data_IF_695902413531
#
_entry.id   IF_695902413531
#
_cell.length_a   1.000
_cell.length_b   1.000
_cell.length_c   1.000
_cell.angle_alpha   90.00
_cell.angle_beta   90.00
_cell.angle_gamma   90.00
#
_symmetry.space_group_name_H-M   'P 1'
#
loop_
_entity.id
_entity.type
_entity.pdbx_description
1 polymer ?
#
# COMPACT_ATOMS: atom_id res chain seq x y z
N UNK A 1 3.62 -4.17 -6.37
CA UNK A 1 3.91 -5.56 -6.02
C UNK A 1 2.87 -6.18 -4.81
N UNK A 2 2.61 -7.40 -5.25
CA UNK A 2 2.10 -8.27 -4.80
C UNK A 2 2.08 -8.12 -3.05
N UNK A 3 1.40 -8.17 -2.28
CA UNK A 3 2.73 -8.95 -0.83
C UNK A 3 1.59 -8.84 0.09
N UNK A 4 1.86 -10.04 0.90
CA UNK A 4 0.46 -10.30 1.96
C UNK A 4 -0.17 -9.24 3.02
N UNK A 5 -1.47 -9.56 3.07
CA UNK A 5 -2.47 -8.61 3.45
C UNK A 5 -2.35 -9.07 5.14
N UNK A 6 -2.45 -8.18 6.07
CA UNK A 6 -2.68 -8.29 7.17
C UNK A 6 -3.41 -9.07 7.78
N UNK A 7 -5.27 -8.54 7.38
CA UNK A 7 -6.46 -8.98 7.39
C UNK A 7 -6.59 -10.71 7.89
N UNK A 8 -5.90 -11.23 6.30
CA UNK A 8 -6.32 -12.31 5.60
C UNK A 8 -4.76 -13.16 5.77
N UNK A 9 -4.16 -12.81 6.20
CA UNK A 9 -2.49 -13.37 6.56
C UNK A 9 -2.37 -15.28 5.92
N UNK A 10 -2.79 -15.62 7.13
CA UNK A 10 -3.01 -16.78 7.49
C UNK A 10 -3.59 -17.59 6.05
N UNK A 11 -4.73 -17.07 5.15
CA UNK A 11 -5.37 -17.51 3.83
C UNK A 11 -4.50 -16.90 2.71
N UNK A 12 -3.08 -16.11 2.89
CA UNK A 12 -2.29 -15.99 1.75
C UNK A 12 -2.92 -14.78 1.00
N UNK A 13 -3.94 -13.95 1.04
CA UNK A 13 -3.99 -13.14 0.61
C UNK A 13 -3.72 -11.82 0.41
N UNK A 14 -3.43 -11.45 -1.24
CA UNK A 14 -2.08 -10.31 -0.84
C UNK A 14 -3.30 -8.94 -1.71
N UNK A 15 -2.66 -8.21 -1.47
CA UNK A 15 -2.59 -6.57 -1.93
C UNK A 15 -1.54 -5.91 -2.20
N UNK A 16 -1.95 -4.46 -3.38
CA UNK A 16 -1.06 -4.27 -4.16
C UNK A 16 -0.12 -3.00 -3.52
N UNK A 17 1.31 -3.37 -3.76
CA UNK A 17 2.18 -2.10 -2.60
C UNK A 17 3.16 -1.63 -3.17
N UNK A 18 3.62 -0.43 -3.23
CA UNK A 18 4.52 0.10 -3.06
C UNK A 18 5.68 -0.59 -3.56
N UNK A 19 6.76 -0.91 -4.17
CA UNK A 19 8.29 -1.69 -3.59
C UNK A 19 9.50 -1.06 -3.67
N UNK A 20 9.07 0.50 -4.51
CA UNK A 20 10.60 1.45 -4.74
C UNK A 20 10.60 2.15 -3.21
N UNK A 21 11.85 2.49 -2.80
CA UNK A 21 11.84 3.23 -1.86
C UNK A 21 11.33 2.55 -0.21
N UNK A 22 10.89 1.53 -0.05
CA UNK A 22 10.69 0.82 0.71
C UNK A 22 10.96 -1.01 1.01
N UNK A 23 11.26 -1.50 2.30
CA UNK A 23 11.63 -3.60 2.06
C UNK A 23 10.61 -3.66 2.61
N UNK A 24 9.60 -3.35 2.86
CA UNK A 24 8.25 -3.61 3.28
C UNK A 24 7.80 -5.08 2.41
N UNK A 25 7.58 -4.78 0.81
CA UNK A 25 7.04 -6.23 0.51
C UNK A 25 8.14 -7.15 0.42
N UNK A 26 9.01 -6.91 0.50
CA UNK A 26 10.12 -8.11 0.56
C UNK A 26 10.33 -8.94 2.22
N UNK A 27 9.92 -8.22 3.04
CA UNK A 27 10.10 -8.30 4.49
C UNK A 27 8.89 -8.90 4.83
N UNK A 28 7.72 -8.46 4.60
CA UNK A 28 6.22 -9.18 4.41
C UNK A 28 6.02 -10.49 3.80
N UNK A 29 6.94 -10.85 2.79
CA UNK A 29 6.84 -12.44 2.38
C UNK A 29 7.87 -13.04 2.58
N UNK A 30 9.06 -12.70 3.45
CA UNK A 30 9.34 -13.43 3.80
C UNK A 30 8.74 -13.84 4.97
N UNK A 31 7.99 -13.42 6.09
CA UNK A 31 7.23 -13.38 6.83
C UNK A 31 6.36 -14.51 6.73
N UNK A 32 5.40 -14.60 5.58
CA UNK A 32 4.59 -15.90 4.92
C UNK A 32 5.58 -16.61 4.68
N UNK A 33 6.70 -17.12 3.98
CA UNK A 33 7.22 -18.09 3.99
C UNK A 33 7.29 -18.50 5.06
N UNK A 34 8.40 -18.18 5.98
CA UNK A 34 8.21 -18.04 7.37
C UNK A 34 7.12 -19.21 8.35
N UNK A 35 5.73 -18.38 8.01
CA UNK A 35 4.91 -19.04 8.14
C UNK A 35 4.07 -20.06 7.81
N UNK A 36 4.49 -20.14 6.53
CA UNK A 36 4.33 -21.45 5.76
C UNK A 36 5.33 -22.57 6.15
N UNK A 37 6.18 -22.09 6.23
CA UNK A 37 7.28 -23.63 6.75
C UNK A 37 7.40 -24.22 8.25
N UNK A 38 7.18 -23.37 9.34
CA UNK A 38 7.45 -23.58 10.91
C UNK A 38 6.34 -23.49 11.08
N UNK A 39 5.67 -24.70 12.83
CA UNK A 39 4.31 -24.97 13.36
C UNK A 39 4.50 -23.90 14.31
N UNK A 40 5.35 -23.05 14.51
CA UNK A 40 4.82 -22.01 15.75
C UNK A 40 6.57 -20.95 15.54
N UNK A 41 6.40 -20.49 16.97
CA UNK A 41 7.63 -19.30 16.54
C UNK A 41 8.95 -20.32 17.32
N UNK A 42 8.47 -21.58 18.01
CA UNK A 42 9.84 -22.10 18.59
C UNK A 42 10.29 -23.18 17.63
N UNK A 43 9.80 -23.03 16.61
CA UNK A 43 10.02 -24.22 15.56
C UNK A 43 10.89 -23.07 14.56
N UNK A 44 11.17 -22.05 14.82
CA UNK A 44 12.25 -20.96 13.99
C UNK A 44 13.40 -21.65 13.98
N UNK A 45 14.27 -21.61 13.07
CA UNK A 45 15.72 -22.18 13.74
C UNK A 45 16.35 -20.71 14.18
N UNK A 46 17.46 -20.44 14.98
CA UNK A 46 18.15 -19.71 15.68
C UNK A 46 18.75 -18.55 15.13
N UNK A 47 19.26 -18.91 13.39
CA UNK A 47 19.57 -17.83 12.58
C UNK A 47 18.23 -16.84 12.09
N UNK A 48 17.64 -17.79 11.80
CA UNK A 48 16.52 -17.05 11.37
C UNK A 48 15.62 -16.18 11.76
N UNK A 49 15.27 -16.99 13.09
CA UNK A 49 14.96 -15.73 14.01
C UNK A 49 15.86 -14.53 14.88
N UNK A 50 16.76 -14.80 14.95
CA UNK A 50 17.62 -13.31 15.28
C UNK A 50 17.41 -12.78 14.02
N UNK A 51 17.55 -12.85 12.79
CA UNK A 51 17.44 -12.13 11.69
C UNK A 51 15.70 -11.11 11.88
N UNK A 52 15.12 -12.01 11.84
CA UNK A 52 13.56 -11.58 12.25
C UNK A 52 13.25 -10.17 13.41
N UNK A 53 14.30 -10.89 14.45
CA UNK A 53 14.24 -10.02 15.77
C UNK A 53 15.22 -8.76 15.75
N UNK A 54 16.14 -9.03 14.83
CA UNK A 54 17.14 -7.77 14.67
C UNK A 54 16.60 -6.99 13.32
N UNK A 55 15.97 -7.26 12.06
CA UNK A 55 15.99 -6.60 10.95
C UNK A 55 14.75 -6.25 10.62
N UNK A 56 13.89 -7.09 11.12
CA UNK A 56 11.68 -6.50 11.35
C UNK A 56 11.21 -6.06 12.50
N UNK A 57 10.99 -6.59 13.55
CA UNK A 57 10.45 -6.80 14.77
C UNK A 57 11.20 -5.27 15.69
N UNK A 58 12.71 -5.48 15.41
CA UNK A 58 13.52 -4.49 16.12
C UNK A 58 13.21 -4.56 18.34
N UNK A 59 12.92 -5.72 18.56
CA UNK A 59 12.40 -6.52 19.55
C UNK A 59 12.64 -7.89 19.88
N UNK A 60 12.43 -8.62 20.43
CA UNK A 60 12.46 -9.96 20.83
C UNK A 60 11.15 -10.69 20.84
N UNK A 61 10.76 -11.79 19.89
CA UNK A 61 9.57 -11.69 19.36
C UNK A 61 8.59 -11.96 20.43
N UNK A 62 9.45 -12.54 21.83
CA UNK A 62 8.11 -12.41 23.01
C UNK A 62 7.46 -11.23 23.56
N UNK A 63 8.93 -9.94 23.20
CA UNK A 63 7.79 -9.01 23.63
C UNK A 63 6.79 -8.49 22.32
N UNK A 64 6.97 -8.84 21.48
CA UNK A 64 5.81 -8.42 20.20
C UNK A 64 4.82 -9.35 20.83
N UNK A 65 4.91 -10.41 20.95
CA UNK A 65 3.80 -11.46 21.77
C UNK A 65 3.19 -10.88 22.93
N UNK A 66 4.08 -10.07 23.65
CA UNK A 66 2.96 -9.42 25.12
C UNK A 66 2.43 -8.05 24.61
N UNK A 67 3.01 -7.65 23.56
CA UNK A 67 2.13 -5.68 23.02
C UNK A 67 1.08 -6.43 21.96
N UNK A 68 1.66 -7.99 21.54
CA UNK A 68 -0.48 -8.37 21.01
C UNK A 68 -0.95 -8.88 22.06
N UNK A 69 -0.92 -9.49 22.97
CA UNK A 69 -1.93 -10.11 24.04
C UNK A 69 -2.29 -8.79 24.71
N UNK A 70 -1.83 -7.24 24.75
CA UNK A 70 -1.90 -6.02 25.61
C UNK A 70 -3.19 -5.69 24.33
N UNK A 71 -2.97 -5.49 23.26
CA UNK A 71 -3.17 -5.05 22.48
C UNK A 71 -4.82 -5.76 22.23
N UNK A 72 -4.94 -6.67 21.99
CA UNK A 72 -6.28 -7.75 22.16
C UNK A 72 -6.70 -7.81 23.27
N UNK A 73 -6.50 -7.47 24.50
CA UNK A 73 -6.88 -7.58 25.74
C UNK A 73 -8.06 -7.45 26.10
N UNK A 74 -8.39 -6.09 25.39
CA UNK A 74 -9.35 -4.79 25.45
C UNK A 74 -9.84 -4.87 24.28
N UNK A 75 -10.01 -5.43 23.35
CA UNK A 75 -10.62 -5.51 21.79
C UNK A 75 -11.20 -7.36 21.65
N UNK A 76 -10.06 -8.43 22.15
CA UNK A 76 -10.79 -9.36 20.93
C UNK A 76 -9.97 -10.66 22.76
N UNK A 77 -10.40 -10.78 23.27
CA UNK A 77 -9.48 -11.71 24.71
C UNK A 77 -9.48 -12.95 23.91
N UNK A 78 -10.49 -13.15 22.69
CA UNK A 78 -10.36 -14.95 22.53
C UNK A 78 -9.48 -15.31 21.09
N UNK A 79 -8.79 -14.49 20.65
CA UNK A 79 -7.42 -13.98 19.85
C UNK A 79 -5.88 -14.93 20.51
N UNK A 80 -6.21 -14.69 22.30
CA UNK A 80 -5.63 -14.60 22.86
C UNK A 80 -5.04 -16.35 23.57
N UNK A 81 -6.84 -16.60 23.95
CA UNK A 81 -6.95 -17.91 24.20
C UNK A 81 -6.51 -19.00 22.90
N UNK A 82 -6.63 -18.18 21.84
CA UNK A 82 -6.49 -19.11 20.64
C UNK A 82 -4.90 -19.46 20.78
N UNK A 83 -4.00 -18.28 20.68
CA UNK A 83 -2.71 -18.21 20.23
C UNK A 83 -2.12 -18.84 21.16
N UNK A 84 -2.42 -18.88 22.85
CA UNK A 84 -1.93 -19.51 23.87
C UNK A 84 -2.04 -21.22 23.18
N UNK A 85 -3.18 -21.57 22.90
CA UNK A 85 -3.15 -22.95 22.79
C UNK A 85 -2.67 -23.76 21.14
N UNK A 86 -2.37 -22.72 20.36
CA UNK A 86 -2.19 -22.80 18.64
C UNK A 86 -0.95 -22.36 18.39
N UNK A 87 0.13 -22.98 18.45
CA UNK A 87 1.31 -21.97 18.58
C UNK A 87 1.36 -21.31 17.02
N UNK A 88 0.73 -21.90 15.40
CA UNK A 88 0.88 -21.45 14.34
C UNK A 88 -0.03 -20.17 14.44
N UNK A 89 -1.16 -20.01 15.22
CA UNK A 89 -2.18 -18.91 15.70
C UNK A 89 -1.41 -18.08 16.26
N UNK A 90 -0.23 -18.44 16.93
CA UNK A 90 0.36 -17.31 18.08
C UNK A 90 0.97 -16.41 16.63
N UNK A 91 2.32 -17.38 15.89
CA UNK A 91 2.80 -17.22 14.92
C UNK A 91 2.25 -16.19 14.32
N UNK A 92 0.80 -16.49 13.79
CA UNK A 92 0.68 -14.98 12.69
C UNK A 92 0.10 -14.03 13.52
N UNK A 93 -0.30 -14.01 14.89
CA UNK A 93 -1.01 -12.98 15.46
C UNK A 93 0.48 -12.33 15.80
N UNK A 94 1.50 -12.56 15.95
CA UNK A 94 3.13 -11.83 16.24
C UNK A 94 3.52 -11.54 14.80
N UNK A 95 3.43 -12.29 13.18
CA UNK A 95 3.69 -11.28 12.27
C UNK A 95 2.54 -10.59 11.84
N UNK A 96 1.40 -10.81 12.10
CA UNK A 96 0.29 -9.53 11.78
C UNK A 96 0.56 -8.50 12.59
N UNK A 97 1.03 -8.21 13.79
CA UNK A 97 1.80 -7.22 14.19
C UNK A 97 2.48 -5.87 13.51
N UNK A 98 3.69 -6.80 12.75
CA UNK A 98 4.52 -6.08 11.72
C UNK A 98 3.68 -5.59 10.81
N UNK A 99 2.89 -6.21 9.99
CA UNK A 99 1.73 -5.88 9.07
C UNK A 99 1.22 -4.78 9.30
N UNK A 100 0.44 -5.27 10.45
CA UNK A 100 -0.53 -3.81 10.88
C UNK A 100 0.72 -2.45 11.43
N UNK A 101 1.56 -2.68 11.66
CA UNK A 101 2.54 -1.85 12.32
C UNK A 101 3.05 -0.51 11.09
N UNK A 102 3.37 -1.45 10.22
CA UNK A 102 4.22 -1.21 8.60
C UNK A 102 3.09 -0.02 8.66
N UNK A 103 1.68 -0.03 8.12
CA UNK A 103 1.07 0.62 7.82
C UNK A 103 0.70 2.38 8.88
N UNK A 104 0.67 2.02 9.91
CA UNK A 104 1.12 3.09 11.09
C UNK A 104 2.01 3.79 10.65
N UNK A 105 3.32 3.31 10.38
CA UNK A 105 4.59 3.84 10.60
C UNK A 105 4.49 4.54 9.52
N UNK A 106 3.63 3.92 8.34
CA UNK A 106 3.85 5.25 6.71
C UNK A 106 2.91 6.04 6.89
N UNK A 107 1.86 5.73 7.95
CA UNK A 107 0.64 6.99 7.94
C UNK A 107 1.01 8.11 8.94
N UNK A 108 1.77 7.87 10.02
CA UNK A 108 2.71 8.81 10.74
C UNK A 108 4.08 8.95 10.61
N UNK A 109 4.59 8.66 9.32
CA UNK A 109 5.93 9.53 8.86
C UNK A 109 6.90 9.29 9.97
N UNK A 110 6.99 7.92 10.55
CA UNK A 110 7.87 7.53 11.49
C UNK A 110 9.52 7.43 10.70
N UNK A 111 10.71 8.20 11.05
CA UNK A 111 11.31 8.00 10.38
C UNK A 111 12.52 7.03 10.48
N UNK A 112 12.27 6.28 11.81
CA UNK A 112 12.57 5.63 12.10
C UNK A 112 12.58 3.77 11.42
N UNK A 113 11.56 3.87 10.87
CA UNK A 113 10.99 2.97 10.09
C UNK A 113 10.43 3.16 8.69
N UNK A 114 11.38 4.33 7.95
CA UNK A 114 10.87 4.13 6.64
C UNK A 114 10.78 3.22 5.54
N UNK A 115 12.18 2.49 6.05
CA UNK A 115 11.88 0.97 5.21
C UNK A 115 11.01 0.05 5.09
N UNK A 116 10.58 0.10 6.39
CA UNK A 116 9.30 -1.07 6.64
C UNK A 116 8.03 -0.22 6.22
N UNK A 117 7.68 0.97 5.45
CA UNK A 117 6.74 1.40 5.26
C UNK A 117 5.40 0.70 4.25
N UNK A 118 4.53 0.18 4.57
CA UNK A 118 3.39 -0.48 3.71
C UNK A 118 2.47 1.02 3.33
N UNK A 119 2.95 1.02 2.02
CA UNK A 119 2.14 2.04 1.02
C UNK A 119 1.58 1.23 0.10
N UNK A 120 0.16 1.35 0.30
CA UNK A 120 -0.92 0.65 -0.99
C UNK A 120 -0.71 1.87 -1.96
N UNK A 121 -0.51 1.33 -2.99
CA UNK A 121 -0.15 1.80 -4.47
C UNK A 121 -0.13 1.05 -5.69
N UNK A 122 -1.06 1.41 -6.67
CA UNK A 122 -1.46 0.70 -7.71
C UNK A 122 -0.44 0.97 -8.48
N UNK A 123 -0.56 0.62 -10.06
CA UNK A 123 0.21 1.16 -11.20
C UNK A 123 -0.60 2.23 -11.87
N UNK A 124 -1.79 2.64 -11.21
CA UNK A 124 -2.26 4.15 -11.95
C UNK A 124 -1.77 5.20 -11.37
N UNK A 125 -0.98 5.20 -10.27
CA UNK A 125 -0.13 6.40 -9.47
C UNK A 125 1.16 6.42 -10.36
N UNK A 126 1.53 5.50 -10.99
CA UNK A 126 2.96 6.05 -12.04
C UNK A 126 2.11 6.23 -13.29
N UNK A 127 0.97 5.88 -14.04
CA UNK A 127 0.64 6.24 -14.63
C UNK A 127 0.14 7.76 -14.52
N UNK A 128 -0.35 8.06 -13.56
CA UNK A 128 -0.51 9.68 -13.09
C UNK A 128 0.97 10.81 -12.83
N UNK A 129 1.57 9.95 -12.42
CA UNK A 129 3.26 10.57 -12.65
C UNK A 129 3.76 10.65 -13.92
N UNK A 130 3.78 9.84 -14.57
CA UNK A 130 4.03 10.19 -16.10
C UNK A 130 3.09 11.17 -16.90
N UNK A 131 1.45 10.89 -16.81
CA UNK A 131 1.21 11.94 -17.32
C UNK A 131 1.25 13.30 -16.65
N UNK A 132 1.26 13.86 -15.79
CA UNK A 132 1.46 14.97 -15.08
C UNK A 132 3.02 15.23 -14.74
N UNK A 133 3.87 14.79 -15.62
CA UNK A 133 5.19 15.18 -15.39
C UNK A 133 5.26 16.63 -16.62
N UNK A 134 6.30 17.61 -16.12
CA UNK A 134 6.61 19.01 -16.39
C UNK A 134 5.14 19.63 -15.95
N UNK A 135 4.32 19.32 -15.60
CA UNK A 135 3.31 20.27 -15.02
C UNK A 135 3.30 20.93 -13.68
N UNK A 136 2.46 21.53 -13.49
CA UNK A 136 1.93 21.63 -12.01
C UNK A 136 2.06 20.63 -11.28
N UNK A 137 0.97 19.68 -11.43
CA UNK A 137 0.29 18.71 -10.71
C UNK A 137 1.66 17.44 -10.74
N UNK A 138 3.32 18.03 -11.17
CA UNK A 138 3.83 16.68 -10.88
C UNK A 138 4.54 17.22 -9.70
N UNK A 139 4.67 18.08 -8.69
CA UNK A 139 4.61 18.07 -7.61
C UNK A 139 3.14 18.01 -6.98
N UNK A 140 3.62 16.59 -5.48
CA UNK A 140 2.32 16.43 -4.90
C UNK A 140 1.84 17.31 -3.97
N UNK A 141 2.56 18.19 -3.32
CA UNK A 141 1.93 19.72 -2.71
C UNK A 141 0.66 19.95 -3.65
N UNK A 142 1.01 20.05 -5.25
CA UNK A 142 -0.08 20.68 -5.93
C UNK A 142 -1.16 19.81 -5.85
N UNK A 143 -0.67 18.44 -5.88
CA UNK A 143 -1.91 17.46 -5.81
C UNK A 143 -3.27 17.54 -4.84
N UNK A 144 -4.24 18.25 -5.07
CA UNK A 144 -5.78 18.48 -4.46
C UNK A 144 -6.38 17.51 -5.35
N UNK A 145 -7.19 16.25 -4.35
CA UNK A 145 -8.22 15.63 -4.39
C UNK A 145 -9.81 16.13 -5.96
N UNK A 146 -10.17 17.27 -5.78
CA UNK A 146 -11.03 18.20 -6.54
C UNK A 146 -9.92 18.26 -8.17
N UNK A 147 -8.84 19.01 -7.98
CA UNK A 147 -8.57 19.48 -9.23
C UNK A 147 -7.88 18.19 -9.94
N UNK A 148 -7.64 17.09 -9.57
CA UNK A 148 -7.55 16.25 -10.05
C UNK A 148 -8.16 15.10 -10.29
N UNK A 149 -9.40 15.40 -9.33
CA UNK A 149 -10.78 14.47 -10.24
C UNK A 149 -11.46 15.46 -11.35
N UNK A 150 -11.25 16.29 -11.41
CA UNK A 150 -11.79 17.42 -12.45
C UNK A 150 -11.15 17.40 -13.59
N UNK A 151 -9.60 16.99 -13.68
CA UNK A 151 -8.96 16.94 -14.37
C UNK A 151 -9.00 15.75 -15.49
N UNK A 152 -9.13 14.34 -14.48
CA UNK A 152 -9.12 13.09 -15.04
C UNK A 152 -10.80 12.80 -15.88
N UNK A 153 -12.01 13.75 -15.30
CA UNK A 153 -13.00 13.40 -15.93
C UNK A 153 -13.02 14.52 -17.35
N UNK A 154 -12.41 15.73 -17.19
CA UNK A 154 -12.33 16.36 -18.55
C UNK A 154 -11.54 16.07 -19.29
N UNK A 155 -10.62 15.41 -19.40
CA UNK A 155 -9.92 14.52 -20.13
C UNK A 155 -10.66 13.16 -20.57
N UNK A 156 -11.43 12.50 -19.88
CA UNK A 156 -12.23 11.37 -20.03
C UNK A 156 -12.87 11.71 -21.28
N UNK A 157 -13.67 12.86 -20.85
CA UNK A 157 -14.91 13.69 -22.05
C UNK A 157 -14.35 14.24 -22.95
N UNK A 158 -13.52 14.77 -23.24
CA UNK A 158 -12.01 15.02 -24.63
C UNK A 158 -12.13 14.01 -25.33
N UNK A 159 -11.44 12.75 -24.68
CA UNK A 159 -11.11 11.78 -25.25
C UNK A 159 -12.59 10.90 -25.85
N UNK A 160 -13.18 10.58 -24.92
CA UNK A 160 -14.45 10.64 -25.72
C UNK A 160 -14.99 11.24 -27.06
N UNK A 161 -14.92 12.39 -27.11
CA UNK A 161 -15.47 13.13 -28.09
C UNK A 161 -14.67 13.06 -29.09
N UNK A 162 -13.25 12.60 -29.18
CA UNK A 162 -12.34 12.77 -29.68
C UNK A 162 -12.45 11.61 -30.73
N UNK A 163 -12.44 10.12 -30.18
CA UNK A 163 -12.56 8.45 -30.48
C UNK A 163 -14.35 9.08 -31.36
N UNK A 164 -15.16 9.51 -30.67
CA UNK A 164 -16.66 9.79 -31.44
C UNK A 164 -16.25 9.94 -33.09
N UNK A 165 -15.45 11.05 -33.04
CA UNK A 165 -15.44 12.27 -34.27
C UNK A 165 -14.78 10.78 -35.06
N UNK A 166 -13.58 10.25 -34.52
CA UNK A 166 -12.65 9.37 -35.24
C UNK A 166 -13.29 7.95 -36.20
N UNK A 167 -14.52 7.53 -34.86
CA UNK A 167 -15.30 6.45 -35.15
C UNK A 167 -16.08 7.11 -36.43
N UNK A 168 -16.69 8.31 -36.68
CA UNK A 168 -17.32 8.64 -37.71
C UNK A 168 -16.28 9.10 -39.33
N UNK A 169 -14.87 8.90 -39.12
CA UNK A 169 -14.34 8.99 -40.27
C UNK A 169 -13.73 10.45 -40.05
N UNK A 170 -13.82 11.46 -38.91
CA UNK A 170 -12.88 12.40 -39.11
C UNK A 170 -11.17 12.69 -38.65
N UNK A 171 -10.93 13.31 -39.21
CA UNK A 171 -9.49 13.73 -38.99
C UNK A 171 -9.42 14.28 -37.53
N UNK A 172 -9.16 13.64 -36.62
CA UNK A 172 -8.80 14.60 -35.35
C UNK A 172 -7.07 14.51 -34.96
N UNK A 173 -6.48 15.40 -34.84
CA UNK A 173 -4.85 15.50 -34.94
C UNK A 173 -4.38 15.26 -33.50
N UNK A 174 -3.45 14.60 -33.52
CA UNK A 174 -3.11 13.93 -31.92
C UNK A 174 -2.75 15.62 -31.17
N UNK A 175 -2.50 16.63 -31.47
CA UNK A 175 -2.29 17.83 -30.52
C UNK A 175 -3.80 18.00 -30.13
N UNK A 176 -4.46 17.71 -30.85
CA UNK A 176 -6.22 18.67 -30.69
C UNK A 176 -6.70 17.17 -29.64
N UNK A 177 -6.14 15.79 -29.35
CA UNK A 177 -6.51 15.17 -28.54
C UNK A 177 -5.08 15.21 -27.24
N UNK A 178 -4.50 16.15 -27.22
CA UNK A 178 -3.52 16.24 -25.94
C UNK A 178 -4.22 16.75 -25.01
N UNK A 179 -4.79 16.24 -23.85
CA UNK A 179 -5.05 16.91 -22.49
C UNK A 179 -3.85 16.79 -21.56
N UNK A 180 -3.55 18.00 -21.32
CA UNK A 180 -2.52 18.60 -19.71
C UNK A 180 -3.87 18.76 -18.94
N UNK A 181 -2.76 17.95 -17.86
CA UNK A 181 -3.58 19.11 -16.32
C UNK A 181 -3.51 20.83 -16.61
N UNK A 182 -4.90 20.90 -16.33
CA UNK A 182 -5.22 22.15 -15.62
C UNK A 182 -5.16 22.91 -14.24
N UNK A 183 -5.14 24.01 -14.16
CA UNK A 183 -5.66 24.31 -13.11
C UNK A 183 -7.10 24.95 -13.08
N UNK A 184 -7.74 24.37 -11.41
CA UNK A 184 -8.86 24.11 -11.27
C UNK A 184 -10.09 25.77 -11.76
N UNK A 185 -9.38 26.57 -11.59
CA UNK A 185 -10.07 27.75 -12.01
C UNK A 185 -10.23 27.54 -13.74
N UNK A 186 -9.02 27.14 -14.34
CA UNK A 186 -9.38 26.79 -15.82
C UNK A 186 -10.52 25.68 -15.97
N UNK A 187 -10.38 24.84 -15.57
CA UNK A 187 -11.38 23.95 -15.99
C UNK A 187 -12.78 24.39 -15.15
N UNK A 188 -13.15 24.88 -14.27
CA UNK A 188 -14.00 25.66 -13.98
C UNK A 188 -14.81 26.44 -15.30
N UNK A 189 -13.81 27.31 -15.52
CA UNK A 189 -14.07 28.48 -16.47
C UNK A 189 -14.74 27.73 -17.75
N UNK A 190 -14.13 26.28 -17.96
CA UNK A 190 -14.46 25.40 -19.37
C UNK A 190 -15.85 24.77 -19.08
N UNK A 191 -15.96 24.27 -18.06
CA UNK A 191 -16.93 23.58 -17.44
C UNK A 191 -18.56 24.56 -16.90
N UNK A 192 -18.70 26.01 -17.25
CA UNK A 192 -19.04 26.94 -17.09
C UNK A 192 -20.07 26.50 -15.05
N UNK A 193 -18.83 27.16 -15.08
CA UNK A 193 -19.18 27.04 -13.01
C UNK A 193 -17.88 27.80 -12.30
#
# INVERSE_FOLDING_TARGET
MMCPCADMFEMGVKVQVLKRGTMFPMRAAKLYETYRAYKGLDDIPAGERDWLEKNLFRVPLEDVWRQTVDYFSTRDPAQIEKGQRDPKHQMALVFRWYLGQSSRWANSGDPSRRLDYQIWCGPAMGAFNEWTRGTFLAQPQNRRVATVAYNLLHGAAVFQRVNTLRSQGFLVSSEAAHVVPQEINELRSRLGY
#
